data_IF_552367211676
#
_entry.id   IF_552367211676
#
_cell.length_a   1.000
_cell.length_b   1.000
_cell.length_c   1.000
_cell.angle_alpha   90.00
_cell.angle_beta   90.00
_cell.angle_gamma   90.00
#
_symmetry.space_group_name_H-M   'P 1'
#
loop_
_entity.id
_entity.type
_entity.pdbx_description
1 polymer ?
#
# COMPACT_ATOMS: atom_id res chain seq x y z
N UNK A 1 15.45 38.05 -38.30
CA UNK A 1 15.00 36.60 -37.65
C UNK A 1 13.77 36.72 -36.99
N UNK A 2 12.48 36.35 -37.88
CA UNK A 2 11.05 36.01 -37.39
C UNK A 2 10.71 35.49 -35.91
N UNK A 3 9.72 36.59 -35.51
CA UNK A 3 8.47 36.80 -34.23
C UNK A 3 8.24 35.09 -34.01
N UNK A 4 7.91 34.59 -35.54
CA UNK A 4 7.56 32.91 -35.23
C UNK A 4 8.32 32.30 -34.44
N UNK A 5 9.71 32.53 -34.61
CA UNK A 5 10.69 31.22 -34.19
C UNK A 5 10.75 31.96 -32.78
N UNK A 6 10.46 33.00 -32.05
CA UNK A 6 10.58 33.36 -30.83
C UNK A 6 9.35 33.27 -30.28
N UNK A 7 8.21 32.97 -30.62
CA UNK A 7 6.87 32.10 -30.31
C UNK A 7 7.12 30.55 -30.36
N UNK A 8 7.43 30.15 -31.20
CA UNK A 8 7.86 28.50 -30.58
C UNK A 8 8.54 28.13 -30.35
N UNK A 9 10.43 28.99 -30.08
CA UNK A 9 10.86 28.65 -28.82
C UNK A 9 10.34 28.96 -27.05
N UNK A 10 9.64 30.12 -27.14
CA UNK A 10 8.52 29.95 -25.78
C UNK A 10 7.69 29.28 -25.74
N UNK A 11 6.89 28.44 -26.64
CA UNK A 11 6.10 27.40 -26.44
C UNK A 11 7.02 26.49 -26.19
N UNK A 12 8.31 26.00 -26.48
CA UNK A 12 8.94 24.87 -26.17
C UNK A 12 9.51 25.08 -24.85
N UNK A 13 10.31 26.19 -24.14
CA UNK A 13 10.19 26.32 -22.87
C UNK A 13 9.09 26.34 -21.70
N UNK A 14 7.95 26.66 -22.30
CA UNK A 14 6.96 26.17 -21.44
C UNK A 14 6.25 24.70 -20.92
N UNK A 15 6.58 23.96 -21.91
CA UNK A 15 6.50 22.30 -22.50
C UNK A 15 7.24 21.74 -21.07
N UNK A 16 8.52 22.25 -21.07
CA UNK A 16 9.36 21.08 -20.18
C UNK A 16 9.39 21.69 -18.36
N UNK A 17 8.01 22.85 -18.68
CA UNK A 17 8.27 22.74 -16.98
C UNK A 17 7.03 22.02 -16.56
N UNK A 18 6.25 21.52 -17.23
CA UNK A 18 4.95 20.36 -17.28
C UNK A 18 5.49 19.43 -16.02
N UNK A 19 6.78 19.26 -16.34
CA UNK A 19 7.40 17.60 -15.64
C UNK A 19 8.00 17.60 -14.18
N UNK A 20 8.04 18.80 -13.61
CA UNK A 20 7.85 18.79 -12.05
C UNK A 20 6.64 18.91 -11.21
N UNK A 21 5.75 19.15 -11.72
CA UNK A 21 4.73 18.61 -11.17
C UNK A 21 4.04 17.66 -10.70
N UNK A 22 4.13 16.55 -10.92
CA UNK A 22 4.03 15.14 -10.88
C UNK A 22 4.27 14.87 -9.05
N UNK A 23 3.68 14.87 -8.38
CA UNK A 23 3.70 14.14 -7.00
C UNK A 23 3.65 12.76 -6.84
N UNK A 24 5.16 12.14 -6.56
CA UNK A 24 5.44 10.64 -6.87
C UNK A 24 4.45 10.48 -5.49
N UNK A 25 3.80 9.37 -5.38
CA UNK A 25 3.70 8.53 -3.90
C UNK A 25 4.97 8.30 -3.77
N UNK A 26 5.59 8.13 -2.76
CA UNK A 26 6.49 8.07 -1.84
C UNK A 26 5.92 6.89 -0.90
N UNK A 27 5.00 7.17 0.17
CA UNK A 27 4.53 6.55 1.57
C UNK A 27 3.43 6.88 1.88
N UNK A 28 2.44 6.04 2.57
CA UNK A 28 1.38 6.69 2.85
C UNK A 28 0.54 5.07 3.90
N UNK A 29 -0.44 5.43 4.00
CA UNK A 29 -1.53 3.98 4.89
C UNK A 29 -2.96 4.61 3.85
N UNK A 30 -3.36 3.05 3.80
CA UNK A 30 -5.06 2.81 3.38
C UNK A 30 -5.47 2.23 4.70
N UNK A 31 -6.64 2.87 5.41
CA UNK A 31 -7.44 2.44 6.20
C UNK A 31 -8.68 1.94 5.84
N UNK A 32 -8.84 0.56 6.05
CA UNK A 32 -10.37 0.12 5.44
C UNK A 32 -11.17 -0.14 6.61
N UNK A 33 -12.38 0.16 6.97
CA UNK A 33 -13.87 -0.39 7.96
C UNK A 33 -14.20 -1.47 7.19
N UNK A 34 -14.40 -2.95 7.76
CA UNK A 34 -14.48 -4.16 7.80
C UNK A 34 -15.55 -4.40 8.06
N UNK A 35 -16.92 -4.65 7.19
CA UNK A 35 -18.33 -4.85 7.82
C UNK A 35 -19.03 -5.91 6.77
N UNK A 36 -19.10 -7.13 7.82
CA UNK A 36 -19.45 -8.49 7.31
C UNK A 36 -20.95 -8.72 7.09
N UNK A 37 -21.52 -9.15 6.07
CA UNK A 37 -23.24 -9.04 6.41
C UNK A 37 -23.48 -10.29 5.67
N UNK A 38 -24.17 -11.01 6.54
CA UNK A 38 -25.11 -12.31 6.43
C UNK A 38 -26.90 -12.11 6.55
N UNK A 39 -27.23 -12.80 5.28
CA UNK A 39 -28.81 -12.72 5.44
C UNK A 39 -29.65 -11.11 5.10
N UNK A 40 -28.84 -10.36 5.02
CA UNK A 40 -29.21 -9.01 5.59
C UNK A 40 -29.18 -8.02 6.48
N UNK A 41 -28.02 -9.21 7.43
CA UNK A 41 -28.01 -8.59 9.09
C UNK A 41 -26.61 -8.30 8.84
N UNK A 42 -26.66 -6.87 9.35
CA UNK A 42 -24.29 -6.71 9.46
C UNK A 42 -24.16 -7.41 10.84
N UNK A 43 -22.66 -7.65 10.41
CA UNK A 43 -22.20 -8.66 11.62
C UNK A 43 -21.87 -7.47 12.77
N UNK A 44 -21.84 -7.57 14.18
CA UNK A 44 -21.67 -6.64 14.92
C UNK A 44 -19.45 -6.54 15.24
N UNK A 45 -18.83 -7.54 14.38
CA UNK A 45 -17.57 -7.45 14.47
C UNK A 45 -16.86 -6.33 13.81
N UNK A 46 -16.16 -5.28 14.23
CA UNK A 46 -15.42 -4.40 13.77
C UNK A 46 -13.94 -4.25 13.50
N UNK A 47 -13.73 -5.35 12.11
CA UNK A 47 -12.68 -5.31 12.06
C UNK A 47 -12.03 -4.34 11.14
N UNK A 48 -10.94 -4.01 11.31
CA UNK A 48 -10.02 -3.23 10.65
C UNK A 48 -9.27 -3.68 9.94
N UNK A 49 -8.95 -2.89 8.80
CA UNK A 49 -7.32 -3.25 7.60
C UNK A 49 -6.45 -2.06 7.82
N UNK A 50 -5.61 -2.25 7.73
CA UNK A 50 -4.40 -0.85 7.55
C UNK A 50 -3.29 -1.41 6.64
N UNK A 51 -3.36 -0.91 6.01
CA UNK A 51 -2.10 -0.99 5.03
C UNK A 51 -1.25 0.24 5.19
N UNK A 52 -0.04 -0.21 5.29
CA UNK A 52 1.58 0.62 4.93
C UNK A 52 2.11 0.63 4.05
N UNK A 53 2.46 1.22 3.30
CA UNK A 53 3.12 1.46 2.14
C UNK A 53 4.43 2.38 2.19
N UNK A 54 5.86 2.03 1.61
CA UNK A 54 6.66 3.10 1.57
C UNK A 54 8.00 2.34 0.76
N UNK A 55 8.04 2.53 -0.53
CA UNK A 55 9.03 2.23 -1.29
C UNK A 55 8.53 0.79 -1.40
N UNK A 56 9.83 -0.28 -1.49
CA UNK A 56 9.48 -1.25 -1.09
C UNK A 56 9.25 -2.24 -0.46
N UNK A 57 8.79 -1.68 0.92
CA UNK A 57 8.31 -2.37 2.08
C UNK A 57 7.04 -2.29 1.97
N UNK A 58 6.48 -3.56 2.23
CA UNK A 58 4.36 -3.23 2.49
C UNK A 58 4.33 -3.80 3.83
N UNK A 59 3.62 -3.18 4.48
CA UNK A 59 3.15 -3.72 6.05
C UNK A 59 1.17 -3.70 5.67
N UNK A 60 0.87 -4.83 6.37
CA UNK A 60 -0.83 -5.16 6.66
C UNK A 60 -0.77 -5.33 7.50
N UNK A 61 -1.71 -4.74 8.66
CA UNK A 61 -2.71 -5.53 9.65
C UNK A 61 -4.31 -5.51 9.72
N UNK A 62 -4.69 -6.79 9.82
CA UNK A 62 -6.14 -7.01 10.14
C UNK A 62 -6.11 -7.36 11.54
N UNK A 63 -6.99 -6.65 11.87
CA UNK A 63 -7.40 -6.30 13.50
C UNK A 63 -8.96 -6.88 13.45
N UNK A 64 -9.44 -7.69 14.11
CA UNK A 64 -10.81 -8.19 14.11
C UNK A 64 -10.98 -8.43 15.59
N UNK A 65 -12.45 -8.68 16.20
CA UNK A 65 -12.36 -8.78 17.58
C UNK A 65 -11.85 -10.68 17.75
N UNK A 66 -11.34 -11.38 16.79
CA UNK A 66 -10.93 -12.92 17.20
C UNK A 66 -9.23 -13.05 17.49
N UNK A 67 -8.69 -11.87 16.55
CA UNK A 67 -7.57 -11.54 17.08
C UNK A 67 -6.44 -11.01 15.57
N UNK A 68 -5.33 -10.90 15.42
CA UNK A 68 -5.14 -10.04 14.88
C UNK A 68 -4.12 -10.55 13.76
N UNK A 69 -3.75 -9.74 12.10
CA UNK A 69 -2.53 -10.88 11.75
C UNK A 69 -2.12 -9.43 11.02
N UNK A 70 -0.80 -9.80 11.30
CA UNK A 70 0.47 -8.62 10.71
C UNK A 70 0.68 -9.37 9.55
N UNK A 71 0.82 -8.92 8.29
CA UNK A 71 2.19 -9.39 7.30
C UNK A 71 2.91 -8.16 7.10
N UNK A 72 3.92 -8.51 7.00
CA UNK A 72 5.40 -7.42 6.30
C UNK A 72 5.76 -8.43 5.79
N UNK A 73 6.33 -7.09 4.50
CA UNK A 73 7.25 -7.62 3.59
C UNK A 73 7.88 -6.54 2.68
N UNK A 74 9.28 -7.19 2.66
CA UNK A 74 10.22 -5.95 1.81
C UNK A 74 10.87 -7.04 0.23
N UNK A 75 10.07 -5.87 -0.40
CA UNK A 75 10.41 -6.26 -1.63
C UNK A 75 11.94 -6.41 -2.15
N UNK A 76 12.93 -5.60 -1.95
CA UNK A 76 14.16 -5.42 -1.96
C UNK A 76 15.15 -6.98 -1.59
N UNK A 77 14.78 -7.24 -0.22
CA UNK A 77 15.27 -8.27 0.09
C UNK A 77 14.76 -9.51 -0.29
N UNK A 78 13.78 -9.53 -0.67
CA UNK A 78 12.24 -10.63 -0.61
C UNK A 78 11.55 -11.74 0.05
N UNK A 79 12.05 -10.77 1.54
CA UNK A 79 11.72 -11.26 2.73
C UNK A 79 10.82 -10.77 3.24
N UNK A 80 9.90 -11.59 3.72
CA UNK A 80 8.52 -11.54 4.64
C UNK A 80 8.54 -12.16 5.51
N UNK A 81 7.04 -11.66 6.90
CA UNK A 81 6.40 -12.80 7.42
C UNK A 81 4.83 -12.66 7.69
N UNK A 82 4.31 -13.45 8.09
CA UNK A 82 3.31 -13.44 8.82
C UNK A 82 3.04 -13.49 10.05
N UNK A 83 2.76 -12.72 10.61
CA UNK A 83 2.54 -13.11 12.27
C UNK A 83 0.62 -12.81 12.45
N UNK A 84 0.33 -14.08 13.25
CA UNK A 84 -1.20 -14.05 13.73
C UNK A 84 -0.61 -14.10 15.47
N UNK A 85 -1.96 -13.48 15.98
CA UNK A 85 -2.17 -13.19 17.21
C UNK A 85 -3.59 -13.43 17.52
N UNK A 86 -3.41 -14.71 18.47
CA UNK A 86 -4.67 -15.53 19.19
C UNK A 86 -4.53 -15.02 20.70
N UNK A 87 -5.53 -14.36 21.10
CA UNK A 87 -5.39 -14.58 22.49
C UNK A 87 -4.06 -14.10 22.89
N UNK A 88 -3.67 -15.28 24.01
CA UNK A 88 -1.79 -15.82 24.38
C UNK A 88 -1.26 -16.03 23.08
N UNK A 89 -1.45 -16.60 22.35
CA UNK A 89 -0.80 -17.06 21.24
C UNK A 89 -0.16 -16.45 20.63
N UNK A 90 0.92 -16.14 19.70
CA UNK A 90 1.54 -15.58 18.46
C UNK A 90 2.36 -16.63 17.89
N UNK A 91 2.10 -16.63 16.65
CA UNK A 91 2.68 -17.20 15.74
C UNK A 91 3.09 -16.61 14.69
N UNK A 92 4.61 -16.26 13.92
CA UNK A 92 5.47 -16.22 13.19
C UNK A 92 5.31 -16.55 12.26
N UNK A 93 5.29 -16.92 10.96
CA UNK A 93 5.83 -17.88 9.39
C UNK A 93 6.48 -16.77 8.77
N UNK A 94 7.64 -16.76 8.52
CA UNK A 94 8.57 -16.10 7.87
C UNK A 94 8.16 -16.52 5.90
N UNK A 95 8.31 -15.74 5.16
CA UNK A 95 8.31 -16.15 3.93
C UNK A 95 9.82 -15.71 3.05
N UNK A 96 9.97 -16.11 2.35
CA UNK A 96 10.49 -16.11 1.00
C UNK A 96 9.68 -15.47 0.14
N UNK A 97 10.72 -15.06 -1.09
CA UNK A 97 10.14 -14.29 -2.44
C UNK A 97 9.37 -15.36 -3.49
N UNK A 98 9.44 -16.57 -3.21
CA UNK A 98 8.61 -17.54 -4.42
C UNK A 98 7.35 -17.82 -3.77
N UNK A 99 7.45 -17.86 -1.83
CA UNK A 99 6.09 -17.73 -1.52
C UNK A 99 5.40 -16.73 -1.60
N UNK A 100 5.82 -15.80 -1.29
CA UNK A 100 4.94 -14.13 -1.56
C UNK A 100 4.10 -14.11 -3.16
N UNK A 101 4.59 -14.58 -4.06
CA UNK A 101 4.41 -14.33 -5.42
C UNK A 101 3.24 -15.18 -5.63
N UNK A 102 3.15 -16.33 -4.45
CA UNK A 102 2.22 -17.27 -4.81
C UNK A 102 1.13 -17.69 -4.12
N UNK A 103 0.83 -16.18 -3.28
CA UNK A 103 -0.07 -15.74 -2.42
C UNK A 103 -1.42 -15.19 -2.65
#
# INVERSE_FOLDING_TARGET
>A
MSILKKIFFLFFIASSLSGIAQQRFSEGSLLFHIVSVANGVQSKDNTKMIQFIRGGHYRSEIISSLGRTITIYDDKEGLGAILKEYGQQRIMTPMNHAQWDSK
#
